data_IF_522567407690
#
_entry.id   IF_522567407690
#
_cell.length_a   1.000
_cell.length_b   1.000
_cell.length_c   1.000
_cell.angle_alpha   90.00
_cell.angle_beta   90.00
_cell.angle_gamma   90.00
#
_symmetry.space_group_name_H-M   'P 1'
#
loop_
_entity.id
_entity.type
_entity.pdbx_description
1 polymer ?
#
# COMPACT_ATOMS: atom_id res chain seq x y z
N UNK A 1 -11.54 19.21 5.40
CA UNK A 1 -11.26 17.96 6.23
C UNK A 1 -9.86 17.74 6.28
N UNK A 2 -9.77 17.84 7.84
CA UNK A 2 -8.14 17.55 7.70
C UNK A 2 -7.73 15.89 7.70
N UNK A 3 -8.22 15.27 7.88
CA UNK A 3 -8.26 13.88 7.73
C UNK A 3 -7.79 13.40 6.13
N UNK A 4 -8.76 14.18 5.34
CA UNK A 4 -8.57 13.92 3.69
C UNK A 4 -7.20 14.46 3.45
N UNK A 5 -5.98 15.24 3.99
CA UNK A 5 -5.13 15.75 3.95
C UNK A 5 -3.66 14.28 3.68
N UNK A 6 -4.45 13.18 4.60
CA UNK A 6 -2.99 12.35 4.61
C UNK A 6 -3.20 11.10 3.72
N UNK A 7 -2.48 9.74 2.89
CA UNK A 7 -2.75 8.88 2.47
C UNK A 7 -3.98 8.31 3.60
N UNK A 8 -3.21 7.53 4.51
CA UNK A 8 -3.92 7.03 5.75
C UNK A 8 -5.25 7.78 6.05
N UNK A 9 -5.70 8.61 5.88
CA UNK A 9 -6.96 9.25 6.13
C UNK A 9 -7.70 9.63 4.86
N UNK A 10 -7.11 9.12 4.05
CA UNK A 10 -7.63 9.21 2.52
C UNK A 10 -8.24 7.79 2.19
N UNK A 11 -7.84 6.89 3.04
CA UNK A 11 -8.06 5.28 2.92
C UNK A 11 -9.66 5.38 3.99
N UNK A 12 -9.18 5.57 5.10
CA UNK A 12 -9.99 5.79 6.53
C UNK A 12 -11.20 6.45 6.27
N UNK A 13 -11.31 7.25 5.16
CA UNK A 13 -12.36 7.67 4.81
C UNK A 13 -13.10 7.43 3.51
N UNK A 14 -12.21 6.96 2.92
CA UNK A 14 -13.27 5.79 1.62
C UNK A 14 -13.49 3.85 2.27
N UNK A 15 -13.22 3.78 3.68
CA UNK A 15 -13.60 2.75 4.06
C UNK A 15 -14.78 3.34 5.35
N UNK A 16 -15.23 4.02 5.27
CA UNK A 16 -16.43 4.74 5.98
C UNK A 16 -15.94 4.49 8.04
N UNK A 17 -15.00 4.36 8.12
CA UNK A 17 -14.12 3.79 9.53
C UNK A 17 -12.59 4.43 9.75
N UNK A 18 -13.02 5.75 10.89
CA UNK A 18 -11.78 6.39 10.81
C UNK A 18 -10.97 5.92 11.93
N UNK A 19 -11.39 5.04 12.94
CA UNK A 19 -11.07 4.40 13.92
C UNK A 19 -10.41 3.00 13.76
N UNK A 20 -11.33 2.31 13.04
CA UNK A 20 -10.46 0.38 12.77
C UNK A 20 -10.06 0.35 11.53
N UNK A 21 -10.09 1.04 10.50
CA UNK A 21 -9.54 1.12 9.63
C UNK A 21 -7.85 1.31 8.91
N UNK A 22 -7.14 0.33 8.75
CA UNK A 22 -5.87 1.39 8.58
C UNK A 22 -5.29 1.29 6.98
N UNK A 23 -4.82 1.89 6.48
CA UNK A 23 -4.18 1.31 5.26
C UNK A 23 -3.06 0.37 5.35
N UNK A 24 -3.47 -0.44 4.45
CA UNK A 24 -2.68 -1.74 4.38
C UNK A 24 -1.28 -1.24 3.83
N UNK A 25 -0.21 -2.19 4.31
CA UNK A 25 1.09 -2.08 3.88
C UNK A 25 1.55 -2.59 1.99
N UNK A 26 0.36 -3.99 2.15
CA UNK A 26 0.79 -4.62 0.50
C UNK A 26 -0.46 -4.48 0.09
N UNK A 27 -0.06 -4.53 -1.23
CA UNK A 27 -1.11 -4.65 -2.10
C UNK A 27 -1.25 -6.31 -2.80
N UNK A 28 -2.39 -7.15 -2.41
CA UNK A 28 -2.17 -8.31 -2.96
C UNK A 28 -3.01 -8.87 -4.34
N UNK A 29 -4.30 -8.57 -4.18
CA UNK A 29 -4.96 -8.85 -5.41
C UNK A 29 -6.07 -7.84 -5.29
N UNK A 30 -6.67 -7.38 -6.64
CA UNK A 30 -7.97 -6.36 -6.14
C UNK A 30 -9.44 -7.15 -6.27
N UNK A 31 -9.29 -8.32 -5.84
CA UNK A 31 -10.46 -9.17 -4.93
C UNK A 31 -10.43 -9.35 -3.34
N UNK A 32 -8.99 -9.28 -3.07
CA UNK A 32 -8.94 -8.84 -1.69
C UNK A 32 -9.12 -7.71 -0.70
N UNK A 33 -8.60 -6.31 -1.65
CA UNK A 33 -8.26 -5.29 -1.18
C UNK A 33 -9.87 -4.64 -1.17
N UNK A 34 -9.79 -3.89 -0.04
CA UNK A 34 -10.79 -3.15 0.26
C UNK A 34 -10.83 -1.42 0.22
N UNK A 35 -11.63 -0.78 0.48
CA UNK A 35 -12.12 0.88 0.12
C UNK A 35 -11.20 1.30 -1.25
N UNK A 36 -10.92 2.56 -1.90
CA UNK A 36 -10.30 3.04 -2.42
C UNK A 36 -9.21 2.01 -2.71
N UNK A 37 -8.54 1.72 -4.16
CA UNK A 37 -7.62 1.39 -4.49
C UNK A 37 -6.61 2.03 -4.14
N UNK A 38 -5.12 1.73 -4.26
CA UNK A 38 -3.92 2.92 -3.97
C UNK A 38 -3.84 3.96 -5.24
N UNK A 39 -4.03 3.36 -6.58
CA UNK A 39 -3.27 4.31 -7.27
C UNK A 39 -4.50 5.74 -6.98
N UNK A 40 -6.30 5.36 -7.03
CA UNK A 40 -6.90 6.45 -6.91
C UNK A 40 -6.98 7.18 -5.41
N UNK A 41 -5.93 6.75 -4.24
CA UNK A 41 -6.04 7.24 -3.24
C UNK A 41 -5.12 7.79 -3.56
N UNK A 42 -3.81 7.46 -4.11
CA UNK A 42 -2.82 8.64 -4.66
C UNK A 42 -2.90 9.59 -5.52
N UNK A 43 -4.18 9.76 -6.49
CA UNK A 43 -4.75 10.63 -7.39
C UNK A 43 -5.33 11.71 -6.58
N UNK A 44 -5.99 11.06 -5.47
CA UNK A 44 -7.04 12.30 -4.36
C UNK A 44 -6.16 12.64 -3.72
N UNK A 45 -5.05 12.41 -3.25
CA UNK A 45 -3.97 13.18 -2.31
C UNK A 45 -3.27 14.01 -3.27
N UNK A 46 -2.69 13.45 -4.56
CA UNK A 46 -2.54 15.02 -5.68
C UNK A 46 -3.42 15.98 -5.69
N UNK A 47 -4.55 15.88 -5.93
CA UNK A 47 -5.68 16.87 -5.87
C UNK A 47 -5.54 17.69 -4.48
N UNK A 48 -5.11 17.04 -3.34
CA UNK A 48 -5.91 17.62 -2.21
C UNK A 48 -4.58 18.93 -2.02
N UNK A 49 -3.25 17.92 -2.03
CA UNK A 49 -1.85 18.77 -2.57
C UNK A 49 -1.75 19.68 -3.22
N UNK A 50 -2.92 20.04 -4.02
CA UNK A 50 -2.35 20.90 -5.39
C UNK A 50 -1.32 20.21 -6.35
N UNK A 51 -1.30 19.40 -6.49
CA UNK A 51 0.02 18.89 -7.15
C UNK A 51 -1.12 18.49 -8.93
N UNK A 52 0.02 18.24 -9.55
CA UNK A 52 -0.88 17.62 -10.82
C UNK A 52 -1.39 16.23 -11.08
N UNK A 53 -1.85 15.23 -11.67
CA UNK A 53 -2.42 13.84 -11.67
C UNK A 53 -1.08 13.35 -11.82
N UNK A 54 -0.75 11.80 -10.88
CA UNK A 54 0.55 11.15 -11.08
C UNK A 54 0.63 10.72 -12.51
N UNK A 55 1.57 10.94 -12.90
CA UNK A 55 2.11 9.82 -14.19
C UNK A 55 2.35 8.96 -13.99
N UNK A 56 1.96 7.65 -14.51
CA UNK A 56 2.40 6.30 -14.61
C UNK A 56 3.12 5.82 -15.69
N UNK A 57 4.23 5.12 -15.72
CA UNK A 57 4.83 4.93 -16.83
C UNK A 57 5.36 3.44 -16.51
N UNK A 58 4.63 2.44 -17.17
CA UNK A 58 4.73 0.59 -17.52
C UNK A 58 5.85 0.59 -18.22
N UNK A 59 6.64 -0.21 -17.34
CA UNK A 59 8.03 -0.89 -18.06
C UNK A 59 7.64 -2.43 -18.46
N UNK A 60 7.83 -2.84 -19.30
CA UNK A 60 7.39 -4.44 -19.34
C UNK A 60 9.04 -5.08 -19.88
N UNK A 61 9.08 -6.21 -19.24
CA UNK A 61 10.28 -7.13 -19.31
C UNK A 61 10.11 -8.46 -19.65
N UNK A 62 10.30 -9.09 -21.30
CA UNK A 62 10.02 -10.81 -21.37
C UNK A 62 10.80 -11.01 -20.81
N UNK A 63 10.15 -12.37 -20.10
CA UNK A 63 10.97 -13.50 -19.28
C UNK A 63 11.87 -14.50 -20.31
N UNK A 64 13.29 -13.45 -20.43
CA UNK A 64 14.42 -14.94 -20.97
C UNK A 64 14.62 -15.89 -19.52
N UNK A 65 13.73 -17.03 -20.31
CA UNK A 65 13.98 -18.77 -19.29
C UNK A 65 15.41 -18.62 -20.13
N UNK A 66 16.08 -19.04 -18.54
CA UNK A 66 17.71 -19.68 -19.73
C UNK A 66 17.49 -21.45 -20.02
N UNK A 67 17.77 -21.20 -21.22
CA UNK A 67 17.37 -22.35 -22.42
C UNK A 67 18.94 -23.15 -21.84
N UNK A 68 18.45 -24.25 -21.01
CA UNK A 68 19.61 -25.16 -20.72
C UNK A 68 19.52 -26.01 -22.01
N UNK A 69 20.64 -26.06 -23.15
CA UNK A 69 20.64 -26.77 -23.77
C UNK A 69 20.76 -28.62 -23.97
N UNK A 70 19.95 -29.32 -24.08
CA UNK A 70 19.77 -30.53 -24.11
C UNK A 70 20.00 -31.22 -25.12
N UNK A 71 21.43 -31.44 -25.02
CA UNK A 71 22.28 -32.49 -26.91
C UNK A 71 21.45 -33.67 -26.12
N UNK A 72 20.96 -34.40 -26.84
CA UNK A 72 21.18 -35.79 -27.22
C UNK A 72 20.08 -36.31 -28.58
N UNK A 73 20.79 -36.59 -29.23
CA UNK A 73 20.58 -37.34 -30.37
C UNK A 73 19.43 -38.48 -30.43
N UNK A 74 18.98 -39.32 -31.62
CA UNK A 74 18.51 -40.21 -32.10
C UNK A 74 18.42 -39.89 -33.67
N UNK A 75 19.01 -40.61 -34.43
CA UNK A 75 18.10 -40.67 -35.85
C UNK A 75 17.73 -42.02 -35.80
N UNK A 76 16.78 -42.51 -36.72
CA UNK A 76 16.74 -43.82 -37.84
C UNK A 76 15.69 -43.87 -39.13
N UNK A 77 16.18 -44.55 -39.65
CA UNK A 77 15.38 -44.21 -41.21
C UNK A 77 13.73 -44.94 -41.05
N UNK A 78 13.40 -44.56 -42.05
CA UNK A 78 13.28 -45.01 -43.52
C UNK A 78 12.37 -44.30 -44.64
N UNK A 79 12.49 -45.01 -45.91
CA UNK A 79 11.93 -44.90 -47.13
C UNK A 79 10.57 -45.48 -47.63
N UNK A 80 9.92 -45.04 -48.14
CA UNK A 80 8.50 -45.97 -48.62
C UNK A 80 7.22 -45.24 -49.20
N UNK A 81 7.16 -44.62 -50.60
CA UNK A 81 5.75 -44.81 -51.29
C UNK A 81 4.43 -45.34 -50.63
N UNK A 82 3.25 -45.41 -50.98
CA UNK A 82 2.30 -44.80 -52.12
C UNK A 82 1.29 -43.98 -51.76
N UNK A 83 0.45 -43.25 -52.33
CA UNK A 83 -0.84 -42.54 -52.42
C UNK A 83 -2.13 -43.47 -52.69
N UNK A 84 -3.41 -43.70 -52.20
CA UNK A 84 -4.28 -42.64 -51.67
C UNK A 84 -5.09 -42.96 -50.83
N UNK A 85 -5.81 -41.82 -50.12
CA UNK A 85 -6.72 -41.77 -49.25
C UNK A 85 -7.97 -40.73 -48.87
N UNK A 86 -9.02 -40.33 -48.55
CA UNK A 86 -9.51 -38.77 -48.31
C UNK A 86 -9.51 -38.25 -47.06
N UNK A 87 -10.02 -37.47 -46.73
CA UNK A 87 -10.95 -36.67 -45.57
C UNK A 87 -9.44 -36.17 -44.57
N UNK A 88 -9.95 -34.53 -43.78
CA UNK A 88 -10.02 -34.45 -43.01
C UNK A 88 -8.21 -33.96 -42.50
N UNK A 89 -7.84 -32.35 -43.30
CA UNK A 89 -6.75 -31.88 -42.70
C UNK A 89 -7.27 -31.04 -41.21
N UNK A 90 -6.69 -30.55 -40.28
CA UNK A 90 -5.28 -30.94 -40.47
C UNK A 90 -5.55 -31.02 -38.76
N UNK A 91 -4.46 -32.05 -37.89
CA UNK A 91 -4.22 -32.29 -36.70
C UNK A 91 -2.73 -32.39 -36.21
N UNK A 92 -2.55 -31.58 -34.88
CA UNK A 92 -1.20 -31.82 -34.50
C UNK A 92 0.33 -31.57 -35.10
N UNK A 93 0.74 -30.28 -34.46
CA UNK A 93 1.93 -29.62 -34.26
C UNK A 93 1.92 -27.95 -34.08
N UNK A 94 0.88 -27.78 -33.56
CA UNK A 94 1.28 -26.43 -32.87
C UNK A 94 1.61 -26.68 -31.41
N UNK A 95 3.09 -26.68 -30.91
CA UNK A 95 3.76 -26.75 -29.58
C UNK A 95 2.57 -25.60 -28.91
N UNK A 96 2.86 -26.03 -27.47
CA UNK A 96 2.06 -24.77 -26.69
C UNK A 96 3.28 -23.92 -26.52
N UNK A 97 2.57 -22.44 -27.02
CA UNK A 97 3.86 -21.47 -27.31
C UNK A 97 3.37 -21.17 -25.93
N UNK A 98 5.14 -20.99 -25.11
CA UNK A 98 5.67 -20.76 -24.12
C UNK A 98 4.93 -19.46 -24.15
N UNK A 99 4.37 -18.99 -23.14
CA UNK A 99 4.10 -17.58 -23.15
C UNK A 99 4.88 -16.95 -22.06
N UNK A 100 5.85 -16.27 -23.21
CA UNK A 100 7.37 -15.48 -22.07
C UNK A 100 6.07 -14.55 -21.70
N UNK A 101 6.25 -14.48 -19.96
CA UNK A 101 5.48 -14.17 -19.48
C UNK A 101 5.87 -12.93 -18.62
N UNK A 102 5.80 -11.59 -19.88
CA UNK A 102 5.90 -10.45 -19.91
C UNK A 102 5.83 -10.27 -18.22
N UNK A 103 6.98 -9.21 -17.72
CA UNK A 103 6.95 -8.59 -15.93
C UNK A 103 7.12 -7.45 -16.48
N UNK A 104 5.63 -6.87 -15.40
CA UNK A 104 5.61 -5.66 -16.01
C UNK A 104 5.90 -4.59 -14.12
N UNK A 105 6.95 -3.55 -14.74
CA UNK A 105 7.23 -2.63 -13.31
C UNK A 105 6.33 -1.23 -13.90
N UNK A 106 6.02 -0.55 -12.53
CA UNK A 106 5.40 0.49 -12.85
C UNK A 106 6.03 1.79 -12.09
N UNK A 107 6.76 3.05 -12.66
CA UNK A 107 7.38 3.87 -12.22
C UNK A 107 6.25 5.22 -11.81
N UNK A 108 6.30 5.87 -11.22
CA UNK A 108 5.31 7.02 -10.79
C UNK A 108 5.80 8.55 -10.55
N UNK A 109 5.86 9.27 -11.46
CA UNK A 109 6.13 10.88 -10.98
C UNK A 109 4.85 11.81 -11.01
N UNK A 110 5.47 12.31 -9.62
CA UNK A 110 4.16 13.49 -9.29
C UNK A 110 4.88 14.33 -9.70
N UNK A 111 4.09 15.52 -10.34
CA UNK A 111 4.51 16.70 -10.65
C UNK A 111 3.26 18.03 -9.94
N UNK A 112 4.22 18.92 -9.91
CA UNK A 112 4.11 20.13 -9.63
C UNK A 112 2.77 21.28 -10.83
N UNK A 113 2.20 22.24 -10.78
CA UNK A 113 0.95 22.54 -10.96
C UNK A 113 1.78 22.82 -12.33
N UNK A 114 3.29 23.55 -12.33
CA UNK A 114 4.18 24.32 -13.47
C UNK A 114 4.84 23.20 -14.76
N UNK A 115 4.33 21.63 -13.86
CA UNK A 115 5.13 20.77 -14.76
C UNK A 115 6.17 20.12 -14.50
N UNK A 116 6.97 20.67 -13.29
CA UNK A 116 7.78 20.32 -12.55
C UNK A 116 7.82 19.01 -11.73
N UNK A 117 8.93 17.75 -12.19
CA UNK A 117 8.90 16.79 -11.53
C UNK A 117 9.34 17.18 -9.74
N UNK A 118 8.31 16.66 -9.01
CA UNK A 118 8.28 16.94 -7.43
C UNK A 118 8.87 15.43 -6.77
N UNK A 119 8.73 14.70 -7.17
CA UNK A 119 9.23 13.27 -6.96
C UNK A 119 8.87 12.06 -8.21
N UNK A 120 9.67 11.33 -7.89
CA UNK A 120 10.35 9.99 -8.81
C UNK A 120 10.22 8.62 -8.00
N UNK A 121 8.75 7.81 -8.24
CA UNK A 121 9.17 6.55 -7.58
C UNK A 121 9.24 5.37 -8.47
N UNK A 122 10.66 4.34 -8.58
CA UNK A 122 10.87 3.43 -9.37
C UNK A 122 11.33 2.56 -8.76
N UNK A 123 10.03 1.44 -8.19
CA UNK A 123 9.96 0.22 -7.62
C UNK A 123 10.95 -0.84 -8.11
N UNK A 124 11.71 -1.88 -7.64
CA UNK A 124 12.39 -2.66 -8.16
C UNK A 124 11.58 -4.06 -8.40
N UNK A 125 10.41 -3.86 -7.90
CA UNK A 125 9.41 -5.16 -7.47
C UNK A 125 8.64 -5.43 -9.06
N UNK A 126 8.65 -6.72 -9.90
CA UNK A 126 8.05 -7.03 -11.10
C UNK A 126 6.85 -7.56 -10.89
N UNK A 127 5.70 -7.70 -11.46
CA UNK A 127 3.99 -7.98 -11.58
C UNK A 127 3.75 -8.88 -13.16
N UNK A 128 3.00 -9.64 -12.94
CA UNK A 128 2.42 -10.54 -13.89
C UNK A 128 1.30 -9.82 -14.74
N UNK A 129 0.80 -8.52 -13.63
CA UNK A 129 -0.33 -8.09 -14.39
C UNK A 129 -0.12 -6.05 -14.16
N UNK A 130 -0.26 -5.71 -15.08
CA UNK A 130 0.16 -3.97 -15.59
C UNK A 130 -0.50 -3.35 -13.75
N UNK A 131 -2.00 -3.51 -13.89
CA UNK A 131 -2.61 -3.46 -12.57
C UNK A 131 -1.70 -3.43 -11.64
N UNK A 132 -1.14 -4.70 -11.16
CA UNK A 132 -0.94 -5.09 -9.86
C UNK A 132 0.44 -4.15 -10.09
N UNK A 133 0.97 -3.84 -11.04
CA UNK A 133 2.46 -3.52 -10.75
C UNK A 133 1.76 -1.78 -10.61
N UNK A 134 1.05 -1.26 -10.99
CA UNK A 134 0.56 0.23 -10.76
C UNK A 134 -0.07 -0.05 -9.19
N UNK A 135 -0.66 -0.45 -8.85
CA UNK A 135 -1.17 -0.56 -7.79
C UNK A 135 -0.38 -0.61 -6.64
N UNK A 136 0.89 -1.67 -6.82
CA UNK A 136 1.92 -1.47 -5.48
C UNK A 136 2.87 -0.58 -5.65
N UNK A 137 3.44 -0.02 -6.77
CA UNK A 137 3.75 1.04 -6.88
C UNK A 137 3.59 2.16 -6.14
N UNK A 138 1.76 2.33 -6.54
CA UNK A 138 1.27 3.31 -5.60
C UNK A 138 0.84 3.11 -4.00
N UNK A 139 0.74 1.91 -3.97
CA UNK A 139 0.90 1.99 -2.40
C UNK A 139 2.59 2.14 -1.99
N UNK A 140 3.41 1.54 -2.14
CA UNK A 140 4.70 1.85 -1.62
C UNK A 140 5.41 3.31 -1.63
N UNK A 141 4.76 4.41 -2.58
CA UNK A 141 4.88 5.98 -2.53
C UNK A 141 3.97 6.21 -1.58
N UNK A 142 2.65 6.04 -1.21
CA UNK A 142 1.58 6.15 -0.66
C UNK A 142 1.78 5.59 1.03
N UNK A 143 2.62 4.42 1.23
CA UNK A 143 3.59 3.88 2.46
C UNK A 143 3.66 4.84 3.01
N UNK A 144 5.30 5.23 2.27
CA UNK A 144 6.43 6.52 2.32
C UNK A 144 5.43 7.72 2.67
N UNK A 145 4.88 8.23 2.15
CA UNK A 145 4.02 9.25 2.40
C UNK A 145 3.14 9.20 3.32
N UNK A 146 2.05 8.26 3.80
CA UNK A 146 1.77 7.56 5.27
C UNK A 146 2.48 7.75 6.54
N UNK A 147 3.67 7.38 6.15
CA UNK A 147 5.10 7.54 7.59
C UNK A 147 5.70 8.79 7.42
N UNK A 148 5.57 9.74 6.42
CA UNK A 148 5.86 10.96 6.70
C UNK A 148 4.80 12.13 7.09
N UNK A 149 3.43 11.47 6.98
CA UNK A 149 2.86 12.37 7.65
C UNK A 149 2.53 12.09 9.00
N UNK A 150 2.84 10.66 9.29
CA UNK A 150 2.03 10.54 10.79
C UNK A 150 3.26 10.88 11.62
N UNK A 151 4.61 10.66 11.25
CA UNK A 151 5.63 11.35 12.29
C UNK A 151 5.65 12.83 12.72
N UNK A 152 4.59 12.71 13.36
CA UNK A 152 4.73 14.29 14.21
C UNK A 152 6.09 14.88 14.32
N UNK A 153 6.77 14.32 14.96
CA UNK A 153 7.90 14.84 15.95
C UNK A 153 9.48 14.66 15.29
N UNK A 154 9.39 13.93 13.40
CA UNK A 154 10.76 13.91 12.70
C UNK A 154 10.77 14.75 11.81
N UNK A 155 11.80 15.78 11.77
CA UNK A 155 12.18 16.21 10.68
C UNK A 155 12.22 15.73 9.67
N UNK A 156 11.91 16.61 8.35
CA UNK A 156 11.90 16.00 6.84
C UNK A 156 13.37 15.35 6.35
N UNK A 157 14.25 16.13 7.10
CA UNK A 157 15.64 15.53 6.78
C UNK A 157 15.90 13.81 7.22
N UNK A 158 15.46 13.11 7.93
CA UNK A 158 15.31 12.42 8.59
C UNK A 158 14.23 11.02 7.77
N UNK A 159 13.30 12.42 7.50
CA UNK A 159 12.27 11.17 6.82
C UNK A 159 12.79 11.30 5.16
N UNK A 160 13.53 11.79 4.96
CA UNK A 160 14.12 12.01 3.35
C UNK A 160 15.13 10.42 3.22
N UNK A 161 15.70 10.41 4.52
CA UNK A 161 16.96 9.44 4.39
C UNK A 161 16.27 7.83 4.13
N UNK A 162 15.00 8.00 4.67
CA UNK A 162 14.14 6.63 4.25
C UNK A 162 13.48 6.43 3.14
N UNK A 163 13.37 7.79 2.18
CA UNK A 163 12.92 7.91 0.75
C UNK A 163 13.56 6.79 0.06
N UNK A 164 14.76 6.48 0.12
CA UNK A 164 15.70 5.19 -0.65
C UNK A 164 14.99 3.87 -0.69
N UNK A 165 14.66 3.62 0.39
CA UNK A 165 13.98 2.31 1.14
C UNK A 165 12.98 1.90 0.65
N UNK A 166 12.43 3.08 -0.18
CA UNK A 166 11.25 3.09 -0.88
C UNK A 166 11.25 3.03 -2.46
N UNK A 167 12.34 3.18 -2.92
CA UNK A 167 12.87 3.87 -4.15
C UNK A 167 12.25 4.89 -4.68
N UNK A 168 12.25 6.14 -4.10
CA UNK A 168 11.85 7.44 -4.19
C UNK A 168 13.06 8.25 -4.06
N UNK A 169 12.77 9.25 -4.95
CA UNK A 169 13.88 10.16 -5.30
C UNK A 169 13.57 11.28 -5.39
N UNK A 170 13.57 12.31 -4.88
CA UNK A 170 12.89 13.62 -4.64
C UNK A 170 13.85 15.02 -5.39
N UNK A 171 12.99 15.64 -5.88
CA UNK A 171 13.57 16.82 -6.48
C UNK A 171 13.33 17.81 -6.07
N UNK A 172 12.45 17.85 -5.30
CA UNK A 172 11.86 19.48 -4.95
C UNK A 172 11.57 19.34 -3.17
N UNK A 173 12.60 19.45 -2.42
CA UNK A 173 12.59 19.35 -1.04
C UNK A 173 11.22 20.57 -0.55
N UNK A 174 11.57 21.68 -1.06
CA UNK A 174 11.08 22.91 -0.42
C UNK A 174 9.25 22.53 -0.91
N UNK A 175 8.46 22.26 -1.73
CA UNK A 175 7.48 22.02 -1.79
C UNK A 175 6.91 20.98 -0.45
N UNK A 176 7.49 20.06 -0.77
CA UNK A 176 7.37 18.90 0.54
C UNK A 176 6.90 19.86 2.00
N UNK A 177 8.56 20.23 1.84
CA UNK A 177 8.19 21.54 3.50
C UNK A 177 6.81 22.25 3.80
N UNK A 178 6.65 23.31 2.35
CA UNK A 178 5.46 23.86 2.37
C UNK A 178 3.92 22.93 2.14
N UNK A 179 3.91 21.71 1.66
CA UNK A 179 3.13 20.85 2.30
C UNK A 179 2.83 20.74 4.00
N UNK A 180 4.03 20.63 4.10
CA UNK A 180 3.93 20.09 5.81
C UNK A 180 3.38 21.40 6.70
N UNK A 181 3.93 22.66 5.79
CA UNK A 181 4.03 23.78 7.13
C UNK A 181 2.28 24.05 6.75
N UNK A 182 1.57 23.98 5.87
CA UNK A 182 0.08 23.59 5.72
C UNK A 182 -0.28 23.11 6.39
N UNK A 183 0.15 22.03 7.39
CA UNK A 183 -0.35 21.06 8.44
C UNK A 183 -0.45 21.17 9.55
N UNK A 184 0.78 21.34 10.07
CA UNK A 184 1.44 21.57 11.61
C UNK A 184 0.34 22.84 12.23
N UNK A 185 0.18 23.91 11.38
CA UNK A 185 -0.34 25.08 12.35
C UNK A 185 -1.98 24.29 12.66
N UNK A 186 -2.65 23.41 11.86
CA UNK A 186 -3.50 22.82 12.41
C UNK A 186 -3.48 21.52 13.57
N UNK A 187 -2.83 20.47 13.12
CA UNK A 187 -2.58 19.40 13.80
C UNK A 187 -1.65 19.74 15.32
N UNK A 188 -1.16 20.62 15.62
CA UNK A 188 -0.76 21.76 17.04
C UNK A 188 -1.68 21.70 17.69
N UNK A 189 -2.96 21.88 17.50
CA UNK A 189 -4.26 22.62 18.25
C UNK A 189 -5.23 21.26 18.98
N UNK A 190 -5.05 20.15 17.79
CA UNK A 190 -5.30 18.92 18.63
C UNK A 190 -4.58 17.87 19.60
N UNK A 191 -2.95 18.47 19.72
CA UNK A 191 -2.27 17.86 20.09
C UNK A 191 -2.19 18.56 21.92
N UNK A 192 -1.97 20.11 21.68
CA UNK A 192 -1.65 20.75 22.62
C UNK A 192 -3.14 20.72 23.60
N UNK A 193 -4.05 19.95 23.62
CA UNK A 193 -5.30 19.37 24.65
C UNK A 193 -4.94 18.14 25.28
N UNK A 194 -4.11 17.22 24.49
CA UNK A 194 -3.71 16.06 25.28
C UNK A 194 -2.34 16.48 26.36
N UNK A 195 -1.32 17.92 25.94
CA UNK A 195 -0.82 18.25 27.00
C UNK A 195 -0.71 18.77 28.33
N UNK A 196 -2.40 19.32 28.30
CA UNK A 196 -2.61 20.43 29.32
C UNK A 196 -2.78 19.13 30.83
N UNK A 197 -1.39 18.27 31.34
CA UNK A 197 -1.37 17.66 32.20
C UNK A 197 -0.16 18.77 33.18
N UNK A 198 -0.51 19.41 33.60
CA UNK A 198 0.45 19.91 34.78
C UNK A 198 1.84 20.82 34.25
N UNK A 199 1.53 22.25 34.17
CA UNK A 199 3.31 22.40 33.85
C UNK A 199 4.00 22.82 35.22
N UNK A 200 4.75 21.78 35.39
CA UNK A 200 6.19 22.02 36.37
C UNK A 200 7.17 21.84 35.83
N UNK A 201 8.11 22.95 35.68
CA UNK A 201 9.85 22.04 34.93
C UNK A 201 10.63 21.71 35.75
N UNK A 202 11.53 21.09 35.30
CA UNK A 202 13.03 21.17 35.40
C UNK A 202 13.66 19.80 34.51
N UNK A 203 14.53 19.86 34.10
CA UNK A 203 15.76 19.17 33.24
C UNK A 203 15.96 17.69 33.18
N UNK A 204 16.58 17.16 31.76
CA UNK A 204 17.00 15.93 31.88
C UNK A 204 16.48 14.45 32.13
N UNK A 205 16.73 14.18 31.18
CA UNK A 205 17.08 12.22 30.67
C UNK A 205 15.57 11.50 31.20
N UNK A 206 14.33 11.67 30.56
CA UNK A 206 13.18 11.00 30.11
C UNK A 206 13.48 9.77 29.12
N UNK A 207 13.51 8.95 28.77
CA UNK A 207 14.08 7.95 27.58
C UNK A 207 13.00 7.82 26.94
N UNK A 208 12.67 8.37 25.48
CA UNK A 208 11.56 8.00 24.62
C UNK A 208 11.63 6.51 23.87
N UNK A 209 11.31 5.23 24.74
CA UNK A 209 11.43 4.63 24.61
C UNK A 209 9.95 3.29 25.16
N UNK A 210 9.26 4.10 26.05
CA UNK A 210 7.91 3.49 26.46
C UNK A 210 6.80 3.86 26.10
N UNK A 211 6.86 3.82 24.52
CA UNK A 211 5.28 3.81 23.72
C UNK A 211 5.31 2.82 22.88
N UNK A 212 6.55 2.01 22.31
CA UNK A 212 6.38 0.33 22.08
C UNK A 212 6.15 -0.67 22.98
N UNK A 213 5.64 -1.02 24.31
CA UNK A 213 5.39 -1.93 24.59
C UNK A 213 3.59 -1.83 25.64
N UNK A 214 2.91 -0.52 25.56
CA UNK A 214 2.29 -0.33 26.51
C UNK A 214 1.21 -1.65 26.27
N UNK A 215 1.23 -2.31 27.25
CA UNK A 215 0.26 -4.11 26.99
C UNK A 215 -0.92 -3.87 27.27
N UNK A 216 -1.73 -3.47 26.03
CA UNK A 216 -3.34 -3.64 26.09
C UNK A 216 -3.97 -4.47 27.11
N UNK A 217 -4.48 -4.46 28.43
CA UNK A 217 -5.01 -5.87 28.73
C UNK A 217 -6.34 -5.85 28.12
N UNK A 218 -6.45 -6.58 26.73
CA UNK A 218 -7.73 -6.94 26.39
C UNK A 218 -8.61 -7.96 27.21
N UNK A 219 -9.57 -7.12 27.50
CA UNK A 219 -10.65 -8.18 28.17
C UNK A 219 -11.51 -8.81 27.12
N UNK A 220 -10.49 -10.11 26.55
CA UNK A 220 -11.13 -10.65 25.20
C UNK A 220 -12.19 -12.07 26.20
N UNK A 221 -13.37 -12.00 25.73
CA UNK A 221 -14.77 -12.60 26.34
C UNK A 221 -15.08 -14.10 25.25
N UNK A 222 -15.76 -14.64 25.96
CA UNK A 222 -16.07 -16.10 24.55
C UNK A 222 -14.80 -17.41 24.63
N UNK A 223 -15.49 -18.55 24.01
CA UNK A 223 -14.56 -19.57 23.52
C UNK A 223 -13.54 -19.23 22.45
N UNK A 224 -12.21 -19.66 23.01
CA UNK A 224 -11.39 -19.88 21.44
C UNK A 224 -11.90 -20.89 21.00
N UNK A 225 -11.30 -20.32 19.02
CA UNK A 225 -12.05 -21.19 18.58
C UNK A 225 -10.97 -21.97 17.81
N UNK A 226 -9.85 -22.13 18.60
CA UNK A 226 -8.61 -22.62 18.00
C UNK A 226 -8.08 -22.35 16.36
N UNK A 227 -8.52 -22.06 16.08
CA UNK A 227 -8.46 -21.39 14.58
C UNK A 227 -7.54 -19.97 13.86
N UNK A 228 -6.43 -20.24 13.84
CA UNK A 228 -6.22 -18.59 13.10
C UNK A 228 -6.43 -18.52 12.04
N UNK A 229 -6.87 -17.76 10.93
CA UNK A 229 -7.51 -17.47 9.82
C UNK A 229 -5.85 -17.36 8.84
N UNK A 230 -5.93 -17.72 7.74
CA UNK A 230 -4.67 -17.50 6.97
C UNK A 230 -4.34 -16.02 6.63
N UNK A 231 -3.46 -15.81 6.02
CA UNK A 231 -2.95 -14.66 5.23
C UNK A 231 -3.57 -14.51 3.90
N UNK A 232 -4.05 -13.36 3.84
CA UNK A 232 -4.74 -13.48 2.23
C UNK A 232 -6.75 -13.48 2.24
N UNK A 233 -6.79 -14.09 3.79
CA UNK A 233 -8.19 -14.50 4.08
C UNK A 233 -9.22 -13.19 4.42
N UNK A 234 -10.51 -13.29 4.56
CA UNK A 234 -11.08 -11.92 4.77
C UNK A 234 -12.42 -12.17 5.61
N UNK A 235 -11.92 -12.17 7.00
CA UNK A 235 -12.62 -11.98 7.99
C UNK A 235 -13.98 -11.24 7.75
N UNK A 236 -15.06 -11.02 8.01
CA UNK A 236 -16.34 -10.14 8.38
C UNK A 236 -16.48 -10.26 9.31
N UNK A 237 -16.53 -8.80 10.67
CA UNK A 237 -16.54 -8.46 11.77
C UNK A 237 -17.50 -7.58 11.85
N UNK A 238 -18.78 -7.65 13.25
CA UNK A 238 -19.01 -6.38 13.73
C UNK A 238 -18.51 -6.02 14.88
N UNK A 239 -18.85 -4.61 14.98
CA UNK A 239 -18.14 -4.10 15.94
C UNK A 239 -18.94 -2.45 16.40
N UNK A 240 -18.64 -2.37 17.58
CA UNK A 240 -18.41 -0.64 18.11
C UNK A 240 -17.59 -0.09 19.23
N UNK A 241 -16.99 1.16 18.77
CA UNK A 241 -15.85 1.81 19.42
C UNK A 241 -16.84 2.70 19.97
N UNK A 242 -16.30 2.58 21.48
CA UNK A 242 -16.52 3.72 22.61
C UNK A 242 -15.81 4.47 23.06
N UNK A 243 -16.01 5.85 23.57
CA UNK A 243 -15.04 6.67 24.54
C UNK A 243 -16.29 6.53 25.99
N UNK A 244 -14.87 6.67 26.86
CA UNK A 244 -15.48 6.15 28.07
C UNK A 244 -14.71 7.07 28.66
N UNK A 245 -15.23 7.78 29.65
CA UNK A 245 -14.80 8.60 30.76
C UNK A 245 -14.29 7.62 32.05
N UNK A 246 -13.38 7.69 32.35
CA UNK A 246 -12.60 6.82 33.81
C UNK A 246 -13.36 7.51 34.67
N UNK A 247 -14.01 6.61 35.65
CA UNK A 247 -14.68 7.21 36.59
C UNK A 247 -15.69 7.58 36.54
N UNK A 248 -16.55 7.82 35.60
CA UNK A 248 -17.99 7.94 35.01
C UNK A 248 -18.38 7.14 34.71
N UNK A 249 -19.74 6.88 34.94
CA UNK A 249 -20.61 5.74 34.14
C UNK A 249 -21.12 6.50 32.63
N UNK A 250 -20.18 7.31 31.98
CA UNK A 250 -20.59 8.02 30.58
C UNK A 250 -19.75 7.38 29.67
N UNK A 251 -20.73 6.95 28.68
CA UNK A 251 -20.05 5.98 27.57
C UNK A 251 -20.44 6.69 26.31
N UNK A 252 -19.89 7.22 25.46
CA UNK A 252 -20.00 7.46 23.79
C UNK A 252 -19.97 6.18 23.31
N UNK A 253 -20.90 6.19 22.24
CA UNK A 253 -20.68 5.77 20.92
C UNK A 253 -19.79 6.30 19.59
N UNK A 254 -18.86 5.90 19.16
CA UNK A 254 -18.14 6.99 18.61
C UNK A 254 -17.80 6.26 17.61
N UNK A 255 -17.97 5.02 16.74
CA UNK A 255 -17.67 4.61 15.69
C UNK A 255 -18.64 3.13 15.78
N UNK A 256 -19.70 2.73 14.65
CA UNK A 256 -20.21 1.56 14.54
C UNK A 256 -20.36 0.80 13.24
N UNK A 257 -20.19 -0.38 13.04
CA UNK A 257 -20.40 -1.38 11.80
C UNK A 257 -20.68 -2.74 11.84
N UNK A 258 -22.05 -2.89 11.61
CA UNK A 258 -21.84 -4.39 11.55
C UNK A 258 -21.41 -5.32 10.36
N UNK A 259 -20.98 -4.77 9.86
CA UNK A 259 -20.21 -5.65 8.68
C UNK A 259 -19.21 -5.12 8.10
N UNK A 260 -17.99 -5.42 8.47
CA UNK A 260 -16.58 -4.92 7.96
C UNK A 260 -15.82 -6.09 7.75
N UNK A 261 -15.17 -6.22 6.45
CA UNK A 261 -14.24 -6.91 5.94
C UNK A 261 -12.86 -6.84 5.61
N UNK A 262 -11.83 -6.99 6.82
CA UNK A 262 -10.98 -6.45 6.27
C UNK A 262 -9.77 -8.01 5.47
N UNK A 263 -8.46 -7.53 4.99
CA UNK A 263 -7.55 -9.00 4.62
C UNK A 263 -6.73 -8.85 5.86
N UNK A 264 -6.17 -10.25 5.81
CA UNK A 264 -5.17 -10.61 6.88
C UNK A 264 -3.95 -10.68 6.07
N UNK A 265 -2.38 -10.21 6.54
CA UNK A 265 -1.36 -10.51 5.70
C UNK A 265 -0.23 -8.95 6.00
#
# INVERSE_FOLDING_TARGET
MLLGKTPGGIYKLSREALLTAELPSRFTTRVNWRGSLPRDILCMFCRQHRLSEPLFSIISHPLKIPTESSESCFKAADSGTDMIECANGASVNGSPKLSDSEMFKCEIKLLSKCGDVVLLCSPEDCYKKQNDAIQNASLKLLSWLNKYFNSVTAPFDRLYETAGNFSIHISSKNLFREILAGQSIQNCQLYALQCNKSLEPMCENSSLDMLVNGVCNLKIEGPDSGICPGNGSLPCISYSVSLIVENENMKEVIEVCNEFEFEIG
#
